data_IF_613607980944
#
_entry.id   IF_613607980944
#
_cell.length_a   1.000
_cell.length_b   1.000
_cell.length_c   1.000
_cell.angle_alpha   90.00
_cell.angle_beta   90.00
_cell.angle_gamma   90.00
#
_symmetry.space_group_name_H-M   'P 1'
#
loop_
_entity.id
_entity.type
_entity.pdbx_description
1 polymer ?
#
# COMPACT_ATOMS: atom_id res chain seq x y z
N UNK A 1 3.69 -12.68 1.37
CA UNK A 1 2.62 -11.54 0.91
C UNK A 1 3.08 -10.03 1.58
N UNK A 2 3.35 -9.40 0.83
CA UNK A 2 3.40 -7.44 1.35
C UNK A 2 2.15 -7.13 1.20
N UNK A 3 1.18 -6.30 1.88
CA UNK A 3 -0.24 -6.15 1.61
C UNK A 3 0.27 -4.63 1.29
N UNK A 4 -0.43 -4.14 -0.21
CA UNK A 4 -0.06 -2.92 -0.61
C UNK A 4 -0.70 -1.60 -0.39
N UNK A 5 -0.50 -0.38 0.41
CA UNK A 5 -1.07 0.49 0.97
C UNK A 5 -1.57 1.78 -0.52
N UNK A 6 -2.10 1.30 -1.18
CA UNK A 6 -2.38 1.82 -2.70
C UNK A 6 -3.80 1.97 -2.84
N UNK A 7 -4.67 2.85 -2.75
CA UNK A 7 -6.39 2.94 -2.56
C UNK A 7 -7.26 2.21 -3.11
N UNK A 8 -6.18 2.36 -4.82
CA UNK A 8 -7.28 1.77 -5.53
C UNK A 8 -6.99 0.05 -5.70
N UNK A 9 -5.82 -0.65 -5.16
CA UNK A 9 -5.65 -1.76 -4.99
C UNK A 9 -6.43 -2.55 -3.87
N UNK A 10 -6.68 -1.59 -2.72
CA UNK A 10 -7.91 -2.30 -1.58
C UNK A 10 -9.04 -2.02 -1.70
N UNK A 11 -9.19 -0.88 -2.45
CA UNK A 11 -10.50 -0.18 -2.86
C UNK A 11 -11.40 -0.20 -4.43
N UNK A 12 -12.55 -0.25 -4.68
CA UNK A 12 -12.90 0.08 -6.00
C UNK A 12 -13.71 1.89 -5.66
N UNK A 13 -13.71 2.17 -4.41
CA UNK A 13 -13.64 3.56 -4.29
C UNK A 13 -12.37 4.26 -4.43
N UNK A 14 -12.62 5.33 -4.81
CA UNK A 14 -11.74 6.68 -4.85
C UNK A 14 -10.79 7.18 -3.46
N UNK A 15 -11.47 7.15 -2.30
CA UNK A 15 -11.82 7.44 -1.26
C UNK A 15 -11.14 5.75 -0.65
N UNK A 16 -10.35 5.21 -0.39
CA UNK A 16 -10.18 4.50 0.36
C UNK A 16 -9.88 4.25 2.21
N UNK A 17 -10.12 3.54 3.42
CA UNK A 17 -9.99 4.02 4.42
C UNK A 17 -9.12 2.79 5.11
N UNK A 18 -8.30 3.47 6.60
CA UNK A 18 -7.50 2.22 6.92
C UNK A 18 -8.36 1.12 7.58
N UNK A 19 -9.34 1.11 7.69
CA UNK A 19 -10.44 -0.17 7.20
C UNK A 19 -10.21 -1.35 6.44
N UNK A 20 -10.12 -0.46 5.19
CA UNK A 20 -10.19 -1.20 4.14
C UNK A 20 -9.04 -1.82 4.12
N UNK A 21 -7.81 -1.06 4.21
CA UNK A 21 -6.33 -1.77 4.38
C UNK A 21 -6.06 -2.95 5.16
N UNK A 22 -6.84 -2.93 6.29
CA UNK A 22 -7.22 -3.96 7.44
C UNK A 22 -7.77 -5.48 6.98
N UNK A 23 -9.22 -4.81 6.87
CA UNK A 23 -9.67 -5.99 5.83
C UNK A 23 -8.57 -7.21 5.29
N UNK A 24 -8.10 -6.67 4.15
CA UNK A 24 -7.35 -6.79 3.40
C UNK A 24 -5.15 -7.64 4.17
N UNK A 25 -5.36 -7.28 5.34
CA UNK A 25 -4.44 -7.84 6.03
C UNK A 25 -5.23 -8.89 6.89
N UNK A 26 -6.35 -9.42 7.17
CA UNK A 26 -6.90 -9.73 7.89
C UNK A 26 -7.26 -11.02 6.61
N UNK A 27 -7.72 -10.73 6.09
CA UNK A 27 -7.90 -12.14 4.59
C UNK A 27 -6.86 -12.60 4.03
N UNK A 28 -5.62 -11.62 4.12
CA UNK A 28 -4.22 -12.11 3.84
C UNK A 28 -3.55 -13.25 4.79
N UNK A 29 -3.76 -13.30 5.88
CA UNK A 29 -3.29 -13.58 7.19
C UNK A 29 -4.32 -14.80 7.48
N UNK A 30 -5.33 -14.96 6.91
CA UNK A 30 -6.70 -16.38 6.71
C UNK A 30 -6.36 -17.24 5.90
N UNK A 31 -5.88 -16.73 4.45
CA UNK A 31 -5.14 -17.43 3.35
C UNK A 31 -3.49 -18.15 3.77
N UNK A 32 -3.13 -17.29 4.09
CA UNK A 32 -1.40 -17.27 3.91
C UNK A 32 -1.10 -17.74 5.62
N UNK A 33 -1.33 -17.43 6.54
CA UNK A 33 -1.25 -17.57 7.63
C UNK A 33 -0.03 -16.35 7.85
N UNK A 34 -0.19 -15.92 9.71
CA UNK A 34 0.36 -14.92 10.26
C UNK A 34 1.98 -14.63 9.95
N UNK A 35 2.76 -15.41 9.46
CA UNK A 35 4.13 -15.78 9.37
C UNK A 35 4.31 -15.49 7.52
N UNK A 36 3.45 -14.88 7.17
CA UNK A 36 3.77 -14.71 5.82
C UNK A 36 3.20 -13.57 5.21
N UNK A 37 2.66 -13.01 6.06
CA UNK A 37 2.08 -11.86 5.83
C UNK A 37 3.22 -10.64 6.56
N UNK A 38 3.15 -9.35 5.58
CA UNK A 38 3.83 -8.12 5.90
C UNK A 38 3.05 -7.06 5.34
N UNK A 39 4.13 -5.84 5.76
CA UNK A 39 3.32 -4.28 4.48
C UNK A 39 4.10 -4.21 3.57
N UNK A 40 4.00 -4.43 2.74
CA UNK A 40 4.55 -3.06 0.91
C UNK A 40 3.73 -2.18 0.67
N UNK A 41 4.01 -0.86 1.30
CA UNK A 41 2.62 0.30 1.07
C UNK A 41 3.05 0.61 -0.19
N UNK A 42 4.26 0.65 -1.10
CA UNK A 42 4.10 1.00 -2.21
C UNK A 42 3.92 2.67 -2.32
N UNK A 43 4.03 3.11 -1.57
CA UNK A 43 3.69 4.55 -1.48
C UNK A 43 4.95 5.21 -1.89
N UNK A 44 5.13 5.58 -3.43
CA UNK A 44 5.62 6.17 -4.20
C UNK A 44 5.81 7.92 -4.31
N UNK A 45 5.00 8.65 -3.62
CA UNK A 45 4.99 10.14 -4.05
C UNK A 45 4.59 10.49 -2.53
N UNK A 46 4.95 12.04 -2.16
CA UNK A 46 4.56 12.87 -1.30
C UNK A 46 3.66 13.44 -1.03
N UNK A 47 2.42 13.37 -1.87
CA UNK A 47 1.11 13.65 -1.61
C UNK A 47 0.07 12.45 -0.70
N UNK A 48 -1.16 13.29 -1.07
CA UNK A 48 -1.84 12.20 -0.56
C UNK A 48 -2.83 11.11 -1.22
N UNK A 49 -2.25 11.21 -2.40
CA UNK A 49 -2.91 10.39 -3.67
C UNK A 49 -1.52 9.32 -3.94
N UNK A 50 -2.20 8.94 -5.47
CA UNK A 50 -1.22 7.90 -5.69
C UNK A 50 0.27 8.74 -6.78
N UNK A 51 0.61 9.80 -6.76
CA UNK A 51 1.21 10.40 -7.17
C UNK A 51 2.95 9.98 -7.23
N UNK A 52 3.80 10.56 -7.99
CA UNK A 52 4.88 10.14 -7.97
C UNK A 52 6.02 10.63 -6.90
N UNK A 53 6.94 10.45 -6.84
CA UNK A 53 8.07 10.98 -6.19
C UNK A 53 9.14 11.45 -7.18
N UNK A 54 9.14 11.04 -8.37
CA UNK A 54 9.65 11.87 -9.45
C UNK A 54 9.37 12.85 -10.48
N UNK A 55 9.94 14.39 -9.67
CA UNK A 55 9.20 15.69 -10.23
C UNK A 55 10.23 15.52 -11.63
N UNK A 56 8.34 15.58 -12.34
CA UNK A 56 8.86 16.31 -13.51
C UNK A 56 9.23 17.69 -14.09
N UNK A 57 9.70 17.93 -15.14
CA UNK A 57 9.71 19.65 -15.57
C UNK A 57 7.94 19.95 -16.09
N UNK A 58 8.10 21.19 -15.66
CA UNK A 58 6.60 21.58 -16.21
C UNK A 58 6.37 21.22 -18.01
N UNK A 59 7.42 20.99 -18.41
CA UNK A 59 7.37 21.29 -19.74
C UNK A 59 7.28 19.41 -20.36
N UNK A 60 7.18 18.75 -19.23
CA UNK A 60 7.01 17.45 -19.42
C UNK A 60 5.75 16.47 -19.75
N UNK A 61 5.01 16.51 -20.77
CA UNK A 61 3.40 15.95 -20.24
C UNK A 61 3.26 14.95 -19.42
N UNK A 62 2.37 14.59 -18.18
CA UNK A 62 2.41 13.76 -17.50
C UNK A 62 1.80 12.76 -17.72
N UNK A 63 1.03 12.55 -18.74
CA UNK A 63 0.33 11.55 -19.58
C UNK A 63 -0.49 11.49 -20.59
N UNK A 64 0.06 10.91 -21.68
CA UNK A 64 -0.24 10.85 -23.11
C UNK A 64 -1.13 9.30 -22.73
N UNK A 65 -2.14 9.41 -22.54
CA UNK A 65 -3.35 7.87 -22.81
C UNK A 65 -2.70 7.00 -24.10
N UNK A 66 -2.16 7.42 -25.07
CA UNK A 66 -1.83 6.98 -26.51
C UNK A 66 -0.40 6.34 -26.25
N UNK A 67 0.21 6.74 -24.78
CA UNK A 67 1.81 6.56 -24.93
C UNK A 67 1.39 5.61 -24.08
N UNK A 68 2.81 4.76 -23.63
CA UNK A 68 3.37 3.80 -22.59
C UNK A 68 3.86 4.43 -21.40
N UNK A 69 3.02 5.38 -20.85
CA UNK A 69 3.37 6.73 -19.66
C UNK A 69 2.85 6.35 -18.83
N UNK A 70 1.92 5.57 -18.54
CA UNK A 70 0.05 5.44 -17.78
C UNK A 70 0.70 4.40 -16.81
N UNK A 71 0.05 4.71 -15.21
CA UNK A 71 0.08 3.41 -14.46
C UNK A 71 -0.92 2.82 -14.57
N UNK A 72 -0.72 1.59 -13.85
CA UNK A 72 -1.66 0.40 -14.11
C UNK A 72 -2.20 -0.22 -15.27
N UNK A 73 -3.28 -1.34 -14.98
CA UNK A 73 -3.51 -2.43 -15.51
C UNK A 73 -4.24 -2.10 -16.69
N UNK A 74 -5.46 -1.76 -16.61
CA UNK A 74 -6.59 -1.35 -17.32
C UNK A 74 -6.90 0.14 -17.90
N UNK A 75 -7.14 0.47 -18.93
CA UNK A 75 -7.36 1.90 -19.57
C UNK A 75 -8.54 2.20 -18.69
N UNK A 76 -9.27 1.77 -19.03
CA UNK A 76 -10.82 2.27 -17.78
C UNK A 76 -11.12 2.32 -16.21
N UNK A 77 -10.64 1.01 -15.85
CA UNK A 77 -10.94 0.27 -14.50
C UNK A 77 -9.67 0.75 -14.04
N UNK A 78 -8.50 0.50 -13.85
CA UNK A 78 -7.31 -0.16 -13.25
C UNK A 78 -6.17 1.71 -13.09
N UNK A 79 -6.66 2.41 -13.66
CA UNK A 79 -5.60 3.62 -13.76
C UNK A 79 -5.50 4.00 -12.33
N UNK A 80 -4.36 4.07 -12.31
CA UNK A 80 -3.52 5.29 -10.94
C UNK A 80 -4.05 6.51 -11.29
N UNK A 81 -4.65 7.30 -10.79
CA UNK A 81 -4.07 8.82 -10.99
C UNK A 81 -4.14 9.51 -9.91
N UNK A 82 -3.90 10.67 -9.34
CA UNK A 82 -3.91 11.12 -8.02
C UNK A 82 -4.93 11.56 -7.58
N UNK A 83 -6.31 11.16 -7.78
CA UNK A 83 -7.29 11.13 -7.48
C UNK A 83 -7.72 10.09 -6.31
N UNK A 84 -6.96 8.73 -6.29
CA UNK A 84 -7.20 7.72 -5.61
C UNK A 84 -6.29 8.49 -3.76
N UNK A 85 -7.02 8.66 -3.37
CA UNK A 85 -6.84 8.63 -1.28
C UNK A 85 -6.81 7.67 -0.93
N UNK A 86 -6.07 7.25 0.46
CA UNK A 86 -6.14 6.63 1.17
C UNK A 86 -6.32 7.26 2.58
N UNK A 87 -7.48 7.48 2.83
CA UNK A 87 -7.53 8.48 4.32
C UNK A 87 -7.01 8.30 5.59
N UNK A 88 -6.23 8.32 6.33
CA UNK A 88 -5.23 8.40 7.50
C UNK A 88 -4.00 7.81 6.84
N UNK A 89 -3.57 7.74 5.65
CA UNK A 89 -1.86 7.31 5.44
C UNK A 89 -1.57 8.25 4.04
N UNK A 90 -1.71 9.34 4.11
CA UNK A 90 -1.22 10.80 3.29
C UNK A 90 0.19 10.63 2.75
N UNK A 91 0.89 10.53 3.56
CA UNK A 91 1.98 10.42 3.66
C UNK A 91 3.07 9.36 4.37
N UNK A 92 4.21 9.29 4.12
CA UNK A 92 4.84 8.22 4.93
C UNK A 92 5.15 8.67 6.90
N UNK A 93 4.50 10.20 7.07
CA UNK A 93 4.80 10.15 8.59
C UNK A 93 3.72 9.43 9.24
N UNK A 94 2.26 8.97 8.25
CA UNK A 94 1.27 8.60 8.48
C UNK A 94 1.51 6.45 8.95
N UNK A 95 3.01 6.73 8.58
CA UNK A 95 3.02 5.39 9.05
C UNK A 95 2.42 4.35 10.31
N UNK A 96 2.61 5.08 11.38
CA UNK A 96 1.81 4.45 12.64
C UNK A 96 0.41 4.55 12.68
N UNK A 97 -0.34 4.55 11.98
CA UNK A 97 -1.85 4.70 11.93
C UNK A 97 -1.92 3.70 11.16
N UNK A 98 -1.43 2.69 10.36
CA UNK A 98 -1.35 1.62 9.80
C UNK A 98 -1.05 0.41 11.10
N UNK A 99 -0.23 0.58 11.81
CA UNK A 99 -0.32 0.13 13.34
C UNK A 99 -1.16 0.18 13.96
N UNK A 100 -2.01 1.13 14.53
CA UNK A 100 -2.42 1.27 15.22
C UNK A 100 -3.91 1.15 14.64
N UNK A 101 -4.50 1.00 13.49
CA UNK A 101 -5.05 0.66 12.56
C UNK A 101 -5.61 -1.25 12.88
N UNK A 102 -3.91 -1.86 13.09
CA UNK A 102 -4.11 -3.14 12.90
C UNK A 102 -4.38 -3.92 14.60
N UNK A 103 -3.75 -3.32 15.83
CA UNK A 103 -4.02 -2.92 16.90
C UNK A 103 -5.55 -3.02 16.96
N UNK A 104 -6.71 -2.23 16.81
CA UNK A 104 -7.57 -1.82 16.70
C UNK A 104 -8.76 -2.67 16.47
N UNK A 105 -8.21 -3.79 15.78
CA UNK A 105 -8.66 -5.05 15.20
C UNK A 105 -8.03 -6.47 15.50
N UNK A 106 -7.60 -6.41 16.29
CA UNK A 106 -7.41 -7.33 17.46
C UNK A 106 -6.01 -8.11 17.48
N UNK A 107 -5.10 -7.46 16.59
CA UNK A 107 -3.42 -8.35 16.38
C UNK A 107 -2.92 -7.78 17.80
N UNK A 108 -2.15 -9.11 18.17
CA UNK A 108 -1.16 -8.58 19.31
C UNK A 108 -0.04 -7.66 19.13
N UNK A 109 0.40 -7.58 20.11
CA UNK A 109 1.95 -6.71 19.92
C UNK A 109 3.15 -8.19 18.90
N UNK A 110 2.77 -9.26 19.17
CA UNK A 110 4.08 -9.97 18.53
C UNK A 110 3.38 -10.47 17.03
N UNK A 111 1.76 -10.21 16.87
CA UNK A 111 1.43 -10.11 15.46
C UNK A 111 1.76 -9.30 14.51
N UNK A 112 1.44 -7.96 15.39
CA UNK A 112 1.92 -6.78 14.93
C UNK A 112 3.34 -6.78 14.29
N UNK A 113 4.72 -7.28 15.16
CA UNK A 113 6.10 -7.27 14.68
C UNK A 113 6.19 -7.88 13.59
N UNK A 114 5.65 -9.03 13.52
CA UNK A 114 5.36 -10.07 12.59
C UNK A 114 5.19 -9.33 11.23
N UNK A 115 3.91 -8.73 11.28
CA UNK A 115 3.25 -7.81 10.26
C UNK A 115 4.20 -6.70 9.54
N UNK A 116 4.76 -5.64 10.26
CA UNK A 116 5.88 -4.76 10.25
C UNK A 116 7.14 -4.94 9.84
N UNK A 117 7.68 -6.17 9.89
CA UNK A 117 8.74 -6.61 9.53
C UNK A 117 9.59 -7.66 9.49
N UNK A 118 9.19 -8.37 10.92
CA UNK A 118 10.11 -9.67 11.43
C UNK A 118 9.58 -10.74 10.49
N UNK A 119 8.27 -10.90 9.38
CA UNK A 119 8.33 -12.27 8.31
C UNK A 119 9.44 -11.75 7.15
N UNK A 120 9.63 -10.44 7.12
CA UNK A 120 10.16 -9.67 5.90
C UNK A 120 11.76 -10.63 6.23
N UNK A 121 12.48 -9.52 7.60
CA UNK A 121 13.72 -10.27 8.02
C UNK A 121 13.59 -11.70 7.98
N UNK A 122 12.67 -12.27 8.82
CA UNK A 122 13.30 -13.64 8.54
C UNK A 122 13.15 -14.34 7.42
N UNK A 123 12.23 -13.95 5.94
CA UNK A 123 12.63 -14.23 4.54
C UNK A 123 13.99 -13.76 4.01
N UNK A 124 14.51 -12.48 4.31
CA UNK A 124 15.34 -11.74 3.44
C UNK A 124 16.83 -13.10 4.34
N UNK A 125 16.64 -13.46 5.37
CA UNK A 125 17.80 -14.33 6.04
C UNK A 125 17.93 -15.45 5.31
N UNK A 126 16.76 -16.09 5.57
CA UNK A 126 16.49 -17.69 4.58
C UNK A 126 16.99 -17.96 3.17
N UNK A 127 16.87 -16.22 2.67
CA UNK A 127 17.33 -16.19 1.05
C UNK A 127 18.57 -15.66 0.70
N UNK A 128 19.08 -14.77 1.12
CA UNK A 128 20.22 -13.62 0.99
C UNK A 128 21.26 -14.25 2.11
N UNK A 129 20.59 -14.87 3.21
CA UNK A 129 21.92 -15.22 4.12
C UNK A 129 22.20 -13.96 5.39
#
# INVERSE_FOLDING_TARGET
>A
FGVVVIARSISSRQEATLDDFADHVEHLVGVAGIDHVGIGADKAGPGPGTESLVEYPPTLPRHDPRKFTWAGFRLEEHRLTPDYHLTGYENFGDWPNLTVKLAERGFNEGELRKLLGLNFLRVFREVAG
#
